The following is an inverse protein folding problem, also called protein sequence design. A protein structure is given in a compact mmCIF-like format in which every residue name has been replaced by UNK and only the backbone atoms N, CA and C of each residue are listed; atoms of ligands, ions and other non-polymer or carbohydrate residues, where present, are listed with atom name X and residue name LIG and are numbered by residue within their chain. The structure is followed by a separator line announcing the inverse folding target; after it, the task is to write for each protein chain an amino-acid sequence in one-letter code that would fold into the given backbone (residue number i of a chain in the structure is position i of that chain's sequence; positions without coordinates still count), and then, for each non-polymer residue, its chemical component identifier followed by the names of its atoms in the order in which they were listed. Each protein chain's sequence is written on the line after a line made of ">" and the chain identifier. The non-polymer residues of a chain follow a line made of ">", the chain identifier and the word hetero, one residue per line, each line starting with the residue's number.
data_IF_223531722446
#
_entry.id   IF_223531722446
#
_cell.length_a   1.000
_cell.length_b   1.000
_cell.length_c   1.000
_cell.angle_alpha   90.00
_cell.angle_beta   90.00
_cell.angle_gamma   90.00
#
_symmetry.space_group_name_H-M   'P 1'
#
loop_
_entity.id
_entity.type
_entity.pdbx_description
1 polymer ?
#
# COMPACT_ATOMS: atom_id res chain seq x y z
N UNK A 1 19.05 -20.52 -4.75
CA UNK A 1 18.66 -19.43 -4.26
C UNK A 1 17.06 -19.65 -5.46
N UNK A 2 15.93 -19.43 -4.40
CA UNK A 2 14.44 -19.10 -4.85
C UNK A 2 13.88 -17.86 -5.55
N UNK A 3 12.75 -17.32 -5.88
CA UNK A 3 12.34 -16.38 -5.99
C UNK A 3 11.83 -15.74 -4.69
N UNK A 4 11.89 -14.43 -4.58
CA UNK A 4 10.87 -13.85 -3.27
C UNK A 4 9.45 -14.17 -3.21
N UNK A 5 8.82 -14.14 -2.59
CA UNK A 5 7.59 -14.73 -2.04
C UNK A 5 7.06 -13.80 -1.47
N UNK A 6 5.86 -13.16 -1.82
CA UNK A 6 5.24 -11.86 -1.20
C UNK A 6 3.90 -12.10 -0.56
N UNK A 7 3.30 -11.69 0.89
CA UNK A 7 2.30 -12.02 1.56
C UNK A 7 1.67 -10.54 1.87
N UNK A 8 0.26 -10.69 2.22
CA UNK A 8 -0.28 -9.45 2.59
C UNK A 8 -1.06 -10.00 3.48
N UNK A 9 -0.92 -9.49 4.62
CA UNK A 9 -2.29 -9.55 5.79
C UNK A 9 -2.57 -8.55 6.51
N UNK A 10 -4.09 -8.17 6.06
CA UNK A 10 -4.95 -7.22 6.03
C UNK A 10 -4.50 -6.85 7.64
N UNK A 11 -4.46 -5.60 7.69
CA UNK A 11 -4.72 -4.64 9.20
C UNK A 11 -3.65 -5.30 10.19
N UNK A 12 -2.08 -5.94 9.70
CA UNK A 12 -0.72 -6.25 10.41
C UNK A 12 0.19 -6.18 9.52
N UNK A 13 0.22 -6.55 8.35
CA UNK A 13 1.70 -6.36 7.33
C UNK A 13 1.36 -6.85 6.29
N UNK A 14 2.93 -6.19 5.84
CA UNK A 14 3.25 -6.60 4.09
C UNK A 14 4.85 -7.19 4.43
N UNK A 15 4.94 -8.20 3.76
CA UNK A 15 6.46 -8.78 3.55
C UNK A 15 6.63 -9.87 2.56
N UNK A 16 7.52 -9.86 2.50
CA UNK A 16 8.70 -10.63 1.43
C UNK A 16 9.01 -11.93 2.20
N UNK A 17 9.75 -12.92 1.83
CA UNK A 17 10.26 -14.19 2.35
C UNK A 17 10.85 -14.67 1.22
N UNK A 18 11.84 -15.89 1.30
CA UNK A 18 12.56 -16.73 0.79
C UNK A 18 11.77 -18.10 1.81
N UNK A 19 11.48 -19.00 0.68
CA UNK A 19 10.78 -20.52 0.96
C UNK A 19 11.96 -21.62 0.88
N UNK A 20 11.94 -22.86 1.37
CA UNK A 20 12.74 -23.30 1.21
C UNK A 20 12.11 -24.41 1.37
N UNK A 21 11.79 -25.93 0.21
CA UNK A 21 11.20 -26.92 0.83
C UNK A 21 12.57 -27.45 1.80
N UNK A 22 12.72 -28.04 2.11
CA UNK A 22 13.05 -28.89 3.47
C UNK A 22 12.66 -30.34 3.97
N UNK A 23 13.33 -31.40 3.71
CA UNK A 23 12.82 -33.09 3.94
C UNK A 23 13.69 -33.59 5.29
N UNK A 24 12.47 -33.65 5.87
CA UNK A 24 12.89 -34.21 7.30
C UNK A 24 13.40 -35.55 7.22
N UNK A 25 14.52 -35.77 6.93
CA UNK A 25 14.99 -37.28 6.89
C UNK A 25 14.57 -38.35 7.73
N UNK A 26 14.14 -38.08 9.10
CA UNK A 26 13.35 -38.81 9.73
C UNK A 26 12.15 -39.59 9.59
N UNK A 27 11.35 -38.21 9.02
CA UNK A 27 9.96 -38.64 8.90
C UNK A 27 9.50 -38.89 7.64
N UNK A 28 10.23 -38.13 6.46
CA UNK A 28 10.31 -38.14 5.00
C UNK A 28 9.41 -37.38 4.42
N UNK A 29 9.01 -36.44 5.56
CA UNK A 29 7.99 -35.31 5.16
C UNK A 29 8.41 -34.60 4.64
N UNK A 30 8.44 -33.84 3.71
CA UNK A 30 8.85 -32.36 3.12
C UNK A 30 8.45 -31.21 4.16
N UNK A 31 8.84 -30.03 4.38
CA UNK A 31 8.02 -28.57 4.55
C UNK A 31 8.96 -27.49 3.92
N UNK A 32 7.42 -26.89 3.56
CA UNK A 32 8.50 -25.40 3.31
C UNK A 32 8.93 -24.83 4.39
N UNK A 33 9.85 -23.98 4.68
CA UNK A 33 10.51 -23.18 5.59
C UNK A 33 10.95 -21.67 5.36
N UNK A 34 10.92 -20.62 5.79
CA UNK A 34 11.04 -19.59 5.67
C UNK A 34 12.71 -19.73 5.82
N UNK A 35 13.30 -19.19 4.95
CA UNK A 35 15.31 -18.75 5.10
C UNK A 35 15.36 -17.52 6.04
N UNK A 36 14.84 -16.43 4.74
CA UNK A 36 14.94 -15.41 4.99
C UNK A 36 13.47 -14.66 5.09
N UNK A 37 13.40 -13.61 5.82
CA UNK A 37 12.12 -12.86 6.05
C UNK A 37 12.79 -11.03 5.82
N UNK A 38 11.66 -10.59 5.24
CA UNK A 38 11.79 -8.78 5.21
C UNK A 38 9.81 -8.55 5.93
N UNK A 39 10.09 -7.10 6.99
CA UNK A 39 8.52 -6.50 6.88
C UNK A 39 9.07 -5.67 5.64
N UNK A 40 7.84 -5.39 5.03
CA UNK A 40 7.67 -4.00 3.40
C UNK A 40 7.05 -3.13 4.59
N UNK A 41 6.53 -3.05 5.26
CA UNK A 41 5.38 -2.49 5.91
C UNK A 41 4.77 -2.85 7.09
N UNK A 42 4.18 -2.52 8.44
CA UNK A 42 3.19 -3.04 9.76
C UNK A 42 2.01 -1.43 9.52
N UNK A 43 0.88 -2.94 9.94
CA UNK A 43 -0.21 -1.98 10.05
C UNK A 43 -0.13 -1.41 11.34
N UNK A 44 -0.31 0.46 11.16
CA UNK A 44 -0.50 0.63 12.57
C UNK A 44 -1.92 1.20 13.01
N UNK A 45 -2.21 0.45 14.22
CA UNK A 45 -3.45 0.28 14.45
C UNK A 45 -4.03 1.97 14.81
N UNK A 46 -2.81 2.82 15.23
CA UNK A 46 -3.54 4.27 16.12
C UNK A 46 -3.59 5.18 15.06
N UNK A 47 -3.01 5.00 14.06
CA UNK A 47 -3.34 5.66 12.24
C UNK A 47 -5.04 5.19 12.52
N UNK A 48 -5.56 4.37 12.35
CA UNK A 48 -6.69 4.08 11.88
C UNK A 48 -7.80 4.44 13.12
N UNK A 49 -7.56 4.91 14.32
CA UNK A 49 -8.23 5.03 15.34
C UNK A 49 -8.38 6.70 15.16
N UNK A 50 -7.23 7.24 14.56
CA UNK A 50 -7.10 8.87 14.49
C UNK A 50 -7.62 9.62 13.36
N UNK A 51 -9.24 8.17 12.59
CA UNK A 51 -9.54 9.15 11.39
C UNK A 51 -11.24 9.07 11.71
N UNK A 52 -11.95 9.64 12.00
CA UNK A 52 -13.58 9.65 12.13
C UNK A 52 -13.62 9.24 11.14
N UNK A 53 -15.03 8.24 10.91
CA UNK A 53 -15.54 7.69 9.56
C UNK A 53 -15.95 8.59 8.72
N UNK A 54 -16.02 10.01 9.20
CA UNK A 54 -16.00 10.85 7.61
C UNK A 54 -15.04 11.20 6.76
N UNK A 55 -13.46 10.74 7.35
CA UNK A 55 -12.51 11.10 6.10
C UNK A 55 -12.12 9.16 5.60
N UNK A 56 -12.90 8.24 6.17
CA UNK A 56 -12.65 7.38 5.18
C UNK A 56 -13.04 7.37 3.58
N UNK A 57 -14.11 8.08 2.99
CA UNK A 57 -13.84 8.79 1.23
C UNK A 57 -12.49 9.49 0.64
N UNK A 58 -11.81 9.94 1.83
CA UNK A 58 -10.41 10.28 1.13
C UNK A 58 -9.81 9.50 0.48
N UNK A 59 -9.76 8.38 1.53
CA UNK A 59 -8.65 7.20 0.43
C UNK A 59 -9.44 6.47 -0.32
N UNK A 60 -10.36 6.91 -0.83
CA UNK A 60 -11.08 6.11 -1.97
C UNK A 60 -10.48 7.17 -3.39
N UNK A 61 -9.52 6.78 -4.03
CA UNK A 61 -9.15 7.94 -5.01
C UNK A 61 -9.64 7.18 -6.39
N UNK A 62 -10.18 7.92 -7.23
CA UNK A 62 -10.84 7.74 -8.52
C UNK A 62 -12.50 7.02 -8.16
N UNK A 63 -13.17 7.87 -7.27
CA UNK A 63 -14.37 7.48 -7.73
C UNK A 63 -15.26 8.18 -8.45
N UNK A 64 -16.03 7.37 -9.27
CA UNK A 64 -16.96 8.09 -10.43
C UNK A 64 -17.67 9.18 -9.60
N UNK A 65 -17.56 10.28 -10.07
CA UNK A 65 -18.02 11.54 -9.13
C UNK A 65 -20.30 11.77 -9.79
N UNK A 66 -20.57 10.18 -9.86
CA UNK A 66 -21.75 10.56 -9.66
C UNK A 66 -22.87 9.97 -8.34
N UNK A 67 -22.06 10.24 -7.14
CA UNK A 67 -22.94 10.25 -6.26
C UNK A 67 -22.47 11.91 -5.15
N UNK A 68 -21.83 12.65 -5.53
CA UNK A 68 -21.74 13.97 -5.46
C UNK A 68 -23.16 14.69 -5.85
N UNK A 69 -24.19 15.22 -5.38
CA UNK A 69 -24.82 15.48 -5.39
C UNK A 69 -24.50 17.31 -6.02
N UNK A 70 -26.07 18.34 -6.97
CA UNK A 70 -25.66 18.44 -7.62
C UNK A 70 -25.25 19.97 -7.64
N UNK A 71 -24.17 20.55 -7.42
CA UNK A 71 -23.38 21.74 -7.74
C UNK A 71 -21.99 21.57 -8.02
N UNK A 72 -21.48 21.41 -9.62
CA UNK A 72 -19.89 21.69 -10.09
C UNK A 72 -19.97 23.21 -9.68
N UNK A 73 -19.20 22.62 -8.17
CA UNK A 73 -18.31 24.07 -7.93
C UNK A 73 -17.49 23.79 -6.36
N UNK A 74 -16.19 23.25 -6.45
CA UNK A 74 -15.70 22.85 -4.83
C UNK A 74 -15.93 24.50 -4.26
N UNK A 75 -16.58 24.66 -2.95
CA UNK A 75 -16.31 25.69 -2.30
C UNK A 75 -16.04 25.38 -0.69
N UNK A 76 -15.21 25.38 -0.96
CA UNK A 76 -14.00 25.40 0.29
C UNK A 76 -14.13 26.00 1.48
N UNK A 77 -15.07 25.67 2.59
CA UNK A 77 -15.19 27.10 3.52
C UNK A 77 -14.14 27.90 4.08
N UNK A 78 -14.53 29.06 4.19
CA UNK A 78 -13.36 30.31 4.39
C UNK A 78 -12.81 30.25 5.41
N UNK A 79 -11.73 29.28 6.31
CA UNK A 79 -10.45 30.00 7.38
C UNK A 79 -10.18 31.69 7.40
N UNK A 80 -10.64 32.44 8.05
CA UNK A 80 -10.79 33.89 8.18
C UNK A 80 -8.93 34.41 8.47
N UNK A 81 -8.02 33.33 8.16
CA UNK A 81 -6.62 33.76 8.43
C UNK A 81 -5.44 32.50 7.97
N UNK A 82 -5.95 31.78 6.98
CA UNK A 82 -5.88 30.11 7.03
C UNK A 82 -4.91 30.01 5.78
N UNK A 83 -3.41 29.92 5.40
CA UNK A 83 -3.05 29.75 4.01
C UNK A 83 -2.93 28.29 3.21
N UNK A 84 -4.07 28.15 2.42
CA UNK A 84 -4.18 26.76 1.85
C UNK A 84 -3.18 26.09 1.24
N UNK A 85 -2.13 25.41 1.50
CA UNK A 85 -1.67 24.97 0.58
C UNK A 85 -2.20 23.67 0.05
N UNK A 86 -2.16 24.04 -2.10
CA UNK A 86 -2.80 23.55 -2.48
C UNK A 86 -1.85 21.80 -2.92
N UNK A 87 -2.44 20.93 -2.56
CA UNK A 87 -1.44 19.27 -3.56
C UNK A 87 -1.60 19.50 -4.35
N UNK A 88 -1.09 19.32 -5.81
CA UNK A 88 -1.31 19.61 -6.99
C UNK A 88 -1.74 17.61 -7.13
N UNK A 89 -2.79 17.42 -7.35
CA UNK A 89 -3.00 16.29 -8.22
C UNK A 89 -2.37 15.90 -9.54
N UNK A 90 -0.70 15.67 -9.82
CA UNK A 90 -0.43 15.10 -10.57
C UNK A 90 0.73 14.19 -10.11
N UNK A 91 0.49 13.69 -9.02
CA UNK A 91 0.94 12.52 -8.58
C UNK A 91 0.34 11.28 -8.28
N UNK A 92 -0.89 11.25 -8.72
CA UNK A 92 -1.40 9.84 -8.29
C UNK A 92 -1.35 8.70 -9.43
N UNK A 93 -0.65 7.46 -8.26
CA UNK A 93 -0.25 6.52 -9.60
C UNK A 93 -1.43 5.85 -10.23
N UNK A 94 -1.06 5.79 -11.73
CA UNK A 94 -1.86 4.93 -12.59
C UNK A 94 -2.87 4.01 -11.71
N UNK A 95 -3.83 3.95 -12.02
CA UNK A 95 -5.21 3.22 -11.75
C UNK A 95 -4.20 1.97 -12.66
N UNK A 96 -4.52 0.40 -11.83
CA UNK A 96 -4.36 -0.78 -12.36
C UNK A 96 -5.37 -0.62 -13.81
N UNK A 97 -4.56 -1.57 -14.72
CA UNK A 97 -6.04 -1.55 -15.98
C UNK A 97 -6.88 -2.88 -15.69
N UNK A 98 -6.77 -3.46 -14.94
CA UNK A 98 -7.06 -4.63 -14.52
C UNK A 98 -8.57 -4.19 -13.27
N UNK A 99 -8.28 -3.17 -12.31
CA UNK A 99 -9.21 -2.96 -11.60
C UNK A 99 -10.38 -3.24 -12.01
N UNK A 100 -11.12 -4.44 -11.43
CA UNK A 100 -12.73 -4.61 -11.81
C UNK A 100 -13.49 -3.10 -11.55
N UNK A 101 -14.97 -3.22 -11.55
CA UNK A 101 -15.84 -2.02 -10.92
C UNK A 101 -15.36 -0.87 -11.90
N UNK A 102 -15.68 0.64 -11.46
CA UNK A 102 -15.56 2.18 -11.92
C UNK A 102 -13.98 2.29 -12.25
N UNK A 103 -13.13 1.90 -11.86
CA UNK A 103 -11.83 2.28 -11.30
C UNK A 103 -11.26 2.82 -10.16
N UNK A 104 -12.06 2.63 -9.26
CA UNK A 104 -11.60 3.32 -7.70
C UNK A 104 -10.99 2.46 -6.92
N UNK A 105 -10.12 3.08 -5.79
CA UNK A 105 -8.98 2.12 -5.34
C UNK A 105 -9.17 2.93 -3.73
N UNK A 106 -9.51 2.09 -2.86
CA UNK A 106 -9.20 2.55 -1.13
C UNK A 106 -7.93 2.26 -1.22
N UNK A 107 -7.14 3.01 -0.58
CA UNK A 107 -5.57 2.97 -0.46
C UNK A 107 -5.16 3.10 1.10
N UNK A 108 -4.71 2.07 1.41
CA UNK A 108 -3.85 1.81 3.51
C UNK A 108 -2.65 1.78 3.24
N UNK A 109 -1.93 2.60 3.84
CA UNK A 109 -0.30 2.77 3.91
C UNK A 109 0.13 1.94 5.70
N UNK A 110 1.33 1.24 5.00
CA UNK A 110 1.94 0.26 5.59
C UNK A 110 2.84 0.84 6.00
N UNK A 111 3.77 1.19 7.31
CA UNK A 111 4.65 1.83 7.66
C UNK A 111 5.76 1.04 8.50
N UNK A 112 6.90 1.59 8.78
CA UNK A 112 8.25 1.21 9.45
C UNK A 112 8.40 -0.45 9.72
N UNK A 113 8.23 -0.82 8.49
CA UNK A 113 9.05 -2.16 7.83
C UNK A 113 10.53 -2.13 8.62
N UNK A 114 11.16 -3.28 7.90
CA UNK A 114 12.60 -3.81 8.77
C UNK A 114 13.56 -2.79 7.59
N UNK A 115 14.66 -2.33 7.91
CA UNK A 115 15.66 -1.30 6.95
C UNK A 115 16.13 -2.03 5.89
N UNK A 116 15.75 -1.55 5.07
CA UNK A 116 16.67 -1.61 3.49
C UNK A 116 18.31 -0.95 3.53
N UNK A 117 18.75 -2.24 3.23
CA UNK A 117 20.04 -2.47 3.47
C UNK A 117 20.68 -1.92 1.79
N UNK A 118 19.93 -1.32 1.08
CA UNK A 118 20.50 -1.59 -0.49
C UNK A 118 21.54 -0.25 -0.33
N UNK A 119 22.69 -0.97 -1.63
CA UNK A 119 24.04 0.19 -1.35
C UNK A 119 23.71 1.70 -1.90
N UNK A 120 22.85 1.83 -2.93
CA UNK A 120 22.56 2.49 -3.56
C UNK A 120 21.77 3.46 -2.81
N UNK A 121 20.90 2.94 -1.41
CA UNK A 121 20.48 4.05 -0.43
C UNK A 121 21.68 4.97 0.37
N UNK A 122 22.93 4.37 0.59
CA UNK A 122 24.16 4.68 1.18
C UNK A 122 25.16 5.89 0.69
N UNK A 123 24.59 5.95 -0.71
CA UNK A 123 25.07 6.83 -2.00
C UNK A 123 24.43 8.30 -1.85
N UNK A 124 23.04 7.96 -1.75
CA UNK A 124 22.12 8.78 -1.80
C UNK A 124 22.27 9.47 -0.40
N UNK A 125 22.44 8.97 0.37
CA UNK A 125 22.46 9.55 1.74
C UNK A 125 23.60 10.32 1.82
N UNK A 126 24.41 9.98 1.30
CA UNK A 126 25.66 10.64 1.90
C UNK A 126 25.93 11.68 0.98
N UNK A 127 25.57 11.60 -0.56
CA UNK A 127 25.26 13.03 -1.14
C UNK A 127 24.53 14.30 -0.75
N UNK A 128 23.88 13.63 -0.05
CA UNK A 128 22.71 15.21 0.58
C UNK A 128 23.44 15.57 1.82
N UNK A 129 24.46 15.20 2.38
CA UNK A 129 25.29 15.84 3.74
C UNK A 129 24.36 15.30 4.69
N UNK A 130 23.84 14.44 4.85
CA UNK A 130 22.81 14.00 6.00
C UNK A 130 22.94 12.30 6.55
N UNK A 131 24.44 12.55 7.42
CA UNK A 131 24.73 11.23 8.26
C UNK A 131 23.70 10.65 9.42
N UNK A 132 22.55 10.03 8.33
CA UNK A 132 21.57 9.54 9.29
C UNK A 132 21.63 8.17 9.70
N UNK A 133 22.24 8.15 10.67
CA UNK A 133 22.24 6.71 11.24
C UNK A 133 21.43 5.77 11.49
N UNK A 134 20.43 5.43 10.63
CA UNK A 134 19.34 4.99 11.00
C UNK A 134 18.99 4.31 9.27
N UNK A 135 19.69 4.72 8.33
CA UNK A 135 18.89 3.72 6.77
C UNK A 135 17.59 4.06 6.59
N UNK A 136 16.76 3.55 5.58
CA UNK A 136 15.84 3.95 5.15
C UNK A 136 14.52 2.55 5.38
N UNK A 137 13.98 2.79 6.68
CA UNK A 137 13.04 1.62 6.69
C UNK A 137 12.10 1.78 4.98
N UNK A 138 11.17 -0.17 5.01
CA UNK A 138 10.57 -0.23 4.12
C UNK A 138 9.26 0.33 4.68
N UNK A 139 8.13 0.60 3.45
CA UNK A 139 6.96 0.90 3.58
C UNK A 139 6.11 0.42 2.12
N UNK A 140 4.83 0.30 2.74
CA UNK A 140 3.61 -0.35 1.46
C UNK A 140 2.30 0.51 1.41
N UNK A 141 2.03 0.75 0.20
CA UNK A 141 0.85 1.62 -0.11
C UNK A 141 0.08 0.74 -0.72
N UNK A 142 -1.13 0.05 0.07
CA UNK A 142 -1.79 -1.51 -0.19
C UNK A 142 -2.96 -0.53 -1.40
N UNK A 143 -3.33 -0.87 -2.50
CA UNK A 143 -4.16 -0.36 -3.32
C UNK A 143 -5.36 -1.32 -3.24
N UNK A 144 -6.67 -1.05 -2.99
CA UNK A 144 -7.94 -2.06 -2.80
C UNK A 144 -8.61 -1.42 -4.13
N UNK A 145 -9.31 -2.64 -4.98
CA UNK A 145 -9.90 -2.56 -5.75
C UNK A 145 -10.91 -3.73 -6.10
N UNK A 146 -12.09 -3.40 -6.75
CA UNK A 146 -13.04 -4.22 -6.51
C UNK A 146 -11.83 -5.34 -7.84
N UNK A 147 -13.19 -6.77 -7.14
CA UNK A 147 -12.51 -7.83 -8.41
C UNK A 147 -13.30 -9.35 -7.96
N UNK A 148 -12.74 -10.29 -8.84
CA UNK A 148 -13.30 -11.43 -8.33
C UNK A 148 -12.82 -12.52 -7.21
N UNK A 149 -11.62 -12.46 -7.04
CA UNK A 149 -11.16 -13.39 -6.18
C UNK A 149 -10.74 -12.17 -4.87
N UNK A 150 -10.38 -12.60 -3.20
CA UNK A 150 -9.33 -11.93 -2.77
C UNK A 150 -7.76 -12.37 -3.21
N UNK A 151 -7.28 -11.21 -4.17
CA UNK A 151 -5.82 -12.02 -4.69
C UNK A 151 -4.70 -10.44 -4.50
N UNK A 152 -3.56 -10.43 -4.43
CA UNK A 152 -2.26 -9.86 -4.09
C UNK A 152 -2.39 -9.71 -5.89
N UNK A 153 -2.71 -8.86 -6.72
CA UNK A 153 -2.86 -9.05 -8.01
C UNK A 153 -1.46 -8.43 -8.43
N UNK A 154 -1.01 -7.46 -7.56
CA UNK A 154 0.38 -6.84 -8.69
C UNK A 154 1.79 -6.47 -7.23
N UNK A 155 2.60 -6.66 -7.30
CA UNK A 155 3.46 -6.05 -6.31
C UNK A 155 4.54 -5.37 -7.07
N UNK A 156 5.32 -4.06 -6.49
CA UNK A 156 5.98 -3.17 -7.23
C UNK A 156 6.62 -2.40 -6.31
N UNK A 157 8.15 -2.43 -6.14
CA UNK A 157 8.52 -1.48 -5.57
C UNK A 157 8.81 -0.15 -7.10
N UNK A 158 7.97 0.36 -6.17
CA UNK A 158 7.98 2.35 -7.19
C UNK A 158 9.39 3.43 -6.84
N UNK A 159 9.51 3.07 -5.51
CA UNK A 159 10.79 3.95 -4.94
C UNK A 159 11.53 3.53 -4.21
N UNK A 160 12.93 3.62 -4.24
CA UNK A 160 13.73 3.12 -3.15
C UNK A 160 13.00 2.31 -1.70
N UNK A 161 12.76 1.33 -1.52
CA UNK A 161 12.24 0.30 -0.27
C UNK A 161 10.59 0.95 0.00
N UNK A 162 10.19 1.58 -0.92
CA UNK A 162 8.59 1.48 -0.96
C UNK A 162 7.95 0.89 -1.97
N UNK A 163 6.98 0.08 -1.57
CA UNK A 163 6.19 -0.90 -2.36
C UNK A 163 4.93 -0.51 -2.31
N UNK A 164 4.31 -1.21 -3.51
CA UNK A 164 3.03 -0.75 -4.00
C UNK A 164 2.50 -1.84 -4.06
N UNK A 165 1.14 -2.34 -3.58
CA UNK A 165 0.33 -3.71 -3.65
C UNK A 165 -0.71 -3.62 -4.31
N UNK A 166 -1.45 -4.31 -5.38
CA UNK A 166 -2.66 -4.11 -5.55
C UNK A 166 -3.33 -5.17 -5.40
N UNK A 167 -4.39 -5.15 -4.16
CA UNK A 167 -5.07 -6.22 -3.67
C UNK A 167 -6.89 -5.92 -4.58
N UNK A 168 -7.10 -7.46 -5.39
CA UNK A 168 -8.85 -7.10 -5.15
C UNK A 168 -9.53 -7.81 -4.37
N UNK A 169 -10.61 -7.22 -4.22
CA UNK A 169 -11.55 -7.46 -2.88
C UNK A 169 -13.18 -7.22 -3.21
N UNK A 170 -13.39 -8.63 -3.60
CA UNK A 170 -15.07 -9.09 -3.83
C UNK A 170 -16.41 -8.29 -3.54
N UNK A 171 -15.76 -7.87 -2.08
CA UNK A 171 -17.13 -7.31 -1.17
C UNK A 171 -17.36 -6.02 -1.64
N UNK A 172 -15.64 -5.44 -2.34
CA UNK A 172 -15.98 -3.56 -2.85
C UNK A 172 -16.63 -3.43 -3.95
N UNK A 173 -16.84 -4.37 -4.66
CA UNK A 173 -18.06 -4.42 -6.09
C UNK A 173 -19.59 -4.23 -5.69
N UNK A 174 -19.59 -4.40 -4.05
CA UNK A 174 -21.27 -3.87 -3.44
C UNK A 174 -20.91 -2.79 -3.26
N UNK A 175 -19.65 -2.09 -3.12
CA UNK A 175 -20.24 -0.99 -2.44
C UNK A 175 -20.02 0.63 -3.50
N UNK A 176 -20.93 1.43 -3.29
CA UNK A 176 -21.55 2.44 -4.08
C UNK A 176 -20.34 2.91 -4.82
N UNK A 177 -19.25 3.33 -3.99
CA UNK A 177 -17.92 3.91 -4.67
C UNK A 177 -17.48 2.91 -5.47
N UNK A 178 -17.47 1.77 -5.68
CA UNK A 178 -16.36 1.24 -6.50
C UNK A 178 -17.59 0.32 -7.70
N UNK A 179 -18.69 0.11 -7.57
CA UNK A 179 -19.66 -0.11 -8.43
C UNK A 179 -19.15 0.30 -9.87
N UNK A 180 -19.57 -0.20 -11.19
CA UNK A 180 -19.82 0.11 -12.32
C UNK A 180 -20.89 0.64 -12.92
#
# INVERSE_FOLDING_TARGET
>A
AGWWTYEFCHTRHAREFHGANKLDMVTGVSRQVVEEENYLGRYDVDILESYPDEEEPMHVINATASDMGPSGTRKIGTSRDGLVKEVPQKNAPPVPSDAGGNGAVFVQEYMHGDTCEDPDVTDSLVKAGGIVDGGIERSTTVRFSCGKNYELVKVNEDSTCHYVFDVTVPALCKHPLFKA
#
